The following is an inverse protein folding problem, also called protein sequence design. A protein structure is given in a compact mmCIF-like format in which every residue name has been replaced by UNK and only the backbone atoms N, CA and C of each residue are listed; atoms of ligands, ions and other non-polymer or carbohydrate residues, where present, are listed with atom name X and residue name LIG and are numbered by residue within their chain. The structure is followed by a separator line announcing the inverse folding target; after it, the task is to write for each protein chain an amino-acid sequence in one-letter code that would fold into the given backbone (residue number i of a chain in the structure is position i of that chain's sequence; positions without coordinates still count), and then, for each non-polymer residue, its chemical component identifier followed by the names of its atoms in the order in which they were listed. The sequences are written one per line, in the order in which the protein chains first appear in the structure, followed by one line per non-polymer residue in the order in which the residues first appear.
data_IF_394496134617
#
_entry.id   IF_394496134617
#
_cell.length_a   1.000
_cell.length_b   1.000
_cell.length_c   1.000
_cell.angle_alpha   90.00
_cell.angle_beta   90.00
_cell.angle_gamma   90.00
#
_symmetry.space_group_name_H-M   'P 1'
#
loop_
_entity.id
_entity.type
_entity.pdbx_description
1 polymer ?
#
# COMPACT_ATOMS: atom_id res chain seq x y z
N UNK A 1 23.73 -5.33 7.36
CA UNK A 1 22.64 -4.68 7.85
C UNK A 1 21.58 -5.29 6.74
N UNK A 2 19.79 -5.62 7.44
CA UNK A 2 19.55 -5.68 5.86
C UNK A 2 18.96 -4.46 5.06
N UNK A 3 18.96 -5.30 3.51
CA UNK A 3 18.77 -4.18 2.69
C UNK A 3 17.58 -3.88 2.21
N UNK A 4 16.68 -4.80 2.92
CA UNK A 4 14.79 -4.83 2.74
C UNK A 4 14.47 -4.04 2.91
N UNK A 5 13.55 -2.77 2.46
CA UNK A 5 12.54 -2.26 2.24
C UNK A 5 11.48 -2.42 2.93
N UNK A 6 11.08 -1.64 3.80
CA UNK A 6 9.52 -2.24 4.78
C UNK A 6 8.63 -0.94 4.73
N UNK A 7 7.45 -1.19 4.03
CA UNK A 7 6.55 -0.28 3.75
C UNK A 7 5.24 -0.61 4.23
N UNK A 8 4.11 0.25 4.77
CA UNK A 8 2.85 -0.59 4.99
C UNK A 8 1.91 1.05 4.67
N UNK A 9 0.66 0.30 4.04
CA UNK A 9 -0.75 1.22 3.17
C UNK A 9 -1.43 0.61 4.44
N UNK A 10 -2.53 1.78 4.72
CA UNK A 10 -3.61 1.83 5.57
C UNK A 10 -4.51 2.37 4.64
N UNK A 11 -5.80 1.37 4.59
CA UNK A 11 -6.78 1.94 3.71
C UNK A 11 -8.07 2.35 4.03
N UNK A 12 -8.92 3.11 3.28
CA UNK A 12 -10.41 3.41 3.84
C UNK A 12 -10.43 4.47 4.43
N UNK A 13 -9.44 5.33 5.11
CA UNK A 13 -9.62 7.01 6.07
C UNK A 13 -10.38 6.78 6.88
N UNK A 14 -10.39 5.60 7.71
CA UNK A 14 -11.33 5.35 9.13
C UNK A 14 -10.65 6.05 10.29
N UNK A 15 -11.86 7.21 11.13
CA UNK A 15 -10.62 7.19 12.28
C UNK A 15 -9.65 6.63 13.26
N UNK A 16 -10.21 5.35 13.09
CA UNK A 16 -9.34 4.53 14.09
C UNK A 16 -7.45 4.61 13.50
N UNK A 17 -7.48 4.64 11.65
CA UNK A 17 -6.24 5.00 11.77
C UNK A 17 -5.37 6.00 11.99
N UNK A 18 -5.91 6.46 12.94
CA UNK A 18 -4.77 7.64 13.79
C UNK A 18 -3.98 6.31 14.86
N UNK A 19 -5.14 5.63 15.19
CA UNK A 19 -4.46 4.80 16.31
C UNK A 19 -3.45 3.64 16.08
N UNK A 20 -3.56 3.75 14.49
CA UNK A 20 -2.58 3.10 13.66
C UNK A 20 -0.93 4.08 13.67
N UNK A 21 -1.30 5.35 13.23
CA UNK A 21 -0.33 6.30 13.03
C UNK A 21 0.24 6.65 14.32
N UNK A 22 -0.13 6.20 15.53
CA UNK A 22 0.54 6.57 17.05
C UNK A 22 1.48 5.20 17.30
N UNK A 23 0.96 4.15 17.04
CA UNK A 23 2.03 2.91 16.39
C UNK A 23 3.01 3.05 15.84
N UNK A 24 2.90 3.65 14.67
CA UNK A 24 3.64 3.11 13.92
C UNK A 24 5.29 4.82 14.23
N UNK A 25 4.48 5.36 14.97
CA UNK A 25 5.17 6.64 15.68
C UNK A 25 6.03 6.34 16.30
N UNK A 26 5.82 5.35 17.35
CA UNK A 26 5.92 4.43 18.52
C UNK A 26 7.41 3.66 18.31
N UNK A 27 7.14 3.49 17.09
CA UNK A 27 7.96 2.61 16.39
C UNK A 27 8.96 2.85 15.12
N UNK A 28 9.15 4.41 14.84
CA UNK A 28 9.50 4.64 13.98
C UNK A 28 9.73 4.32 12.54
N UNK A 29 8.10 3.66 12.35
CA UNK A 29 7.82 3.83 11.20
C UNK A 29 7.09 4.70 10.14
N UNK A 30 7.19 4.60 8.89
CA UNK A 30 6.84 5.13 8.29
C UNK A 30 5.64 4.36 6.81
N UNK A 31 4.49 5.33 6.76
CA UNK A 31 3.22 4.24 6.00
C UNK A 31 2.83 5.38 5.29
N UNK A 32 1.80 5.09 3.96
CA UNK A 32 0.78 5.49 3.25
C UNK A 32 -0.61 5.08 3.67
N UNK A 33 -1.39 6.50 3.91
CA UNK A 33 -2.84 6.23 4.05
C UNK A 33 -3.70 7.27 3.14
N UNK A 34 -4.52 5.42 2.44
CA UNK A 34 -5.45 5.81 1.84
C UNK A 34 -7.04 6.32 1.69
N UNK A 35 -6.82 7.60 1.44
CA UNK A 35 -8.20 8.15 2.06
C UNK A 35 -9.62 8.31 0.70
N UNK A 36 -10.41 7.72 0.76
CA UNK A 36 -11.83 8.36 0.44
C UNK A 36 -12.31 9.81 0.91
N UNK A 37 -12.48 10.72 -0.38
CA UNK A 37 -13.51 11.33 0.61
C UNK A 37 -14.55 11.25 1.21
N UNK A 38 -15.52 9.84 1.05
CA UNK A 38 -16.87 10.08 1.45
C UNK A 38 -16.52 8.05 1.75
N UNK A 39 -17.28 7.26 2.19
CA UNK A 39 -17.75 5.87 1.93
C UNK A 39 -19.38 5.75 1.62
N UNK A 40 -19.48 5.77 0.23
CA UNK A 40 -20.66 4.88 -0.11
C UNK A 40 -21.50 4.16 0.63
N UNK A 41 -20.40 3.11 1.11
CA UNK A 41 -20.48 2.11 2.13
C UNK A 41 -21.32 1.99 3.29
N UNK A 42 -21.27 3.08 4.12
CA UNK A 42 -21.50 3.95 4.98
C UNK A 42 -20.70 3.90 6.51
N UNK A 43 -19.21 3.13 5.81
CA UNK A 43 -18.38 3.46 7.30
C UNK A 43 -17.48 4.69 7.51
N UNK A 44 -17.21 4.78 8.16
CA UNK A 44 -16.75 6.41 8.68
C UNK A 44 -15.65 6.95 7.78
N UNK A 45 -15.74 8.55 7.58
CA UNK A 45 -13.82 8.42 6.91
C UNK A 45 -13.78 9.50 8.11
N UNK A 46 -12.23 10.12 8.20
CA UNK A 46 -11.62 10.80 8.62
C UNK A 46 -12.03 12.51 8.56
N UNK A 47 -12.29 12.87 9.62
CA UNK A 47 -13.14 14.69 9.33
C UNK A 47 -11.43 15.56 8.45
N UNK A 48 -11.89 16.33 8.17
CA UNK A 48 -10.45 16.90 7.11
C UNK A 48 -9.64 17.76 7.74
N UNK A 49 -9.75 17.64 9.84
CA UNK A 49 -9.01 18.01 10.51
C UNK A 49 -8.08 16.63 11.03
N UNK A 50 -8.58 15.93 10.90
CA UNK A 50 -7.70 14.74 11.15
C UNK A 50 -7.12 14.34 10.40
N UNK A 51 -7.18 14.25 8.84
CA UNK A 51 -6.68 14.14 7.88
C UNK A 51 -5.14 14.89 7.81
N UNK A 52 -6.09 16.47 7.97
CA UNK A 52 -4.72 17.40 8.14
C UNK A 52 -3.74 17.26 9.10
N UNK A 53 -4.16 16.74 10.47
CA UNK A 53 -3.40 16.44 11.02
C UNK A 53 -2.53 14.99 11.07
N UNK A 54 -2.96 14.12 10.39
CA UNK A 54 -2.55 12.66 9.64
C UNK A 54 -1.22 13.04 9.10
N UNK A 55 -1.58 13.71 8.10
CA UNK A 55 -0.98 14.29 6.98
C UNK A 55 0.54 15.10 7.26
N UNK A 56 0.81 15.73 8.63
CA UNK A 56 1.91 16.07 8.85
C UNK A 56 3.20 14.94 9.13
N UNK A 57 2.60 13.42 9.39
CA UNK A 57 3.78 12.70 10.05
C UNK A 57 3.49 11.49 8.77
N UNK A 58 2.73 11.32 8.07
CA UNK A 58 2.49 10.03 7.41
C UNK A 58 1.87 10.72 5.90
N UNK A 59 2.54 10.12 4.22
CA UNK A 59 1.72 10.37 3.39
C UNK A 59 0.20 10.36 3.25
N UNK A 60 -0.45 10.52 2.83
CA UNK A 60 -2.01 10.71 2.44
C UNK A 60 -1.76 10.39 0.83
N UNK A 61 -2.55 9.24 0.33
CA UNK A 61 -3.13 9.36 -1.09
C UNK A 61 -4.74 9.21 -1.24
N UNK A 62 -5.27 9.18 -2.06
CA UNK A 62 -6.68 9.35 -2.89
C UNK A 62 -6.75 7.95 -2.83
N UNK A 63 -8.32 7.72 -2.23
CA UNK A 63 -9.18 6.14 -2.65
C UNK A 63 -10.30 6.49 -3.35
N UNK A 64 -10.63 6.91 -4.16
CA UNK A 64 -11.45 7.73 -5.15
C UNK A 64 -12.33 8.96 -3.86
N UNK A 65 -13.73 9.45 -5.23
CA UNK A 65 -14.69 9.94 -3.80
C UNK A 65 -14.84 9.56 -2.80
N UNK A 66 -15.49 8.37 -3.45
CA UNK A 66 -16.64 7.69 -2.47
C UNK A 66 -16.71 6.19 -2.03
N UNK A 67 -15.19 5.68 -2.16
CA UNK A 67 -14.88 4.42 -1.66
C UNK A 67 -15.06 3.41 -3.32
N UNK A 68 -15.32 4.22 -4.38
CA UNK A 68 -16.01 3.53 -5.57
C UNK A 68 -15.50 2.22 -6.15
N UNK A 69 -15.23 1.04 -6.12
CA UNK A 69 -15.07 0.17 -7.57
C UNK A 69 -15.34 0.53 -8.67
N UNK A 70 -14.69 0.93 -9.41
CA UNK A 70 -13.60 1.68 -10.97
C UNK A 70 -14.88 0.60 -11.74
N UNK A 71 -14.61 -0.61 -11.41
CA UNK A 71 -14.59 -1.62 -12.81
C UNK A 71 -16.42 -2.03 -12.50
N UNK A 72 -16.96 -1.55 -11.75
CA UNK A 72 -18.73 -0.97 -11.16
C UNK A 72 -19.23 -0.22 -11.98
N UNK A 73 -18.51 0.74 -12.38
CA UNK A 73 -18.89 2.30 -12.85
C UNK A 73 -18.71 2.26 -14.48
N UNK A 74 -19.19 3.58 -15.23
CA UNK A 74 -18.72 3.81 -16.40
C UNK A 74 -17.65 4.53 -16.77
N UNK A 75 -17.07 4.96 -17.99
CA UNK A 75 -15.63 5.69 -17.88
C UNK A 75 -16.00 7.06 -17.37
N UNK A 76 -16.94 7.89 -17.30
CA UNK A 76 -17.31 9.29 -16.94
C UNK A 76 -17.85 9.27 -15.44
N UNK A 77 -18.32 8.46 -14.40
CA UNK A 77 -18.11 8.22 -13.44
C UNK A 77 -16.90 7.52 -12.72
N UNK A 78 -16.18 6.48 -13.14
CA UNK A 78 -14.77 6.28 -12.86
C UNK A 78 -13.70 7.44 -12.83
N UNK A 79 -13.70 8.62 -13.98
CA UNK A 79 -13.52 9.69 -14.38
C UNK A 79 -13.51 10.41 -13.21
N UNK A 80 -14.13 10.82 -12.82
CA UNK A 80 -15.22 12.04 -11.79
C UNK A 80 -14.27 11.32 -10.07
N UNK A 81 -14.75 10.05 -10.01
CA UNK A 81 -14.30 9.28 -8.60
C UNK A 81 -12.66 9.76 -8.67
N UNK A 82 -12.05 9.84 -9.63
CA UNK A 82 -10.56 9.58 -9.76
C UNK A 82 -10.33 11.45 -9.38
N UNK A 83 -10.69 11.69 -10.07
CA UNK A 83 -10.44 13.61 -10.49
C UNK A 83 -11.08 14.20 -9.51
N UNK A 84 -12.09 14.02 -9.06
CA UNK A 84 -12.81 14.64 -7.66
C UNK A 84 -12.14 14.66 -6.20
N UNK A 85 -12.18 13.25 -6.48
CA UNK A 85 -11.85 12.56 -5.10
C UNK A 85 -9.88 12.93 -5.09
N UNK A 86 -9.36 13.26 -6.09
CA UNK A 86 -8.07 13.92 -5.83
C UNK A 86 -8.58 15.70 -5.46
N UNK A 87 -9.37 16.26 -6.49
CA UNK A 87 -9.13 18.02 -5.93
C UNK A 87 -9.70 17.78 -4.76
N UNK A 88 -10.56 16.99 -4.73
CA UNK A 88 -10.99 17.59 -3.21
C UNK A 88 -9.96 17.01 -1.56
N UNK A 89 -9.90 15.64 -1.83
CA UNK A 89 -8.66 15.49 -0.95
C UNK A 89 -7.51 16.46 -1.20
N UNK A 90 -6.97 16.86 -1.86
CA UNK A 90 -5.86 18.16 -1.87
C UNK A 90 -6.17 19.72 -1.24
N UNK A 91 -7.69 20.07 -1.78
CA UNK A 91 -8.09 20.57 -1.09
C UNK A 91 -8.62 20.53 0.64
N UNK A 92 -9.01 19.89 1.19
CA UNK A 92 -9.14 19.61 2.94
C UNK A 92 -7.40 19.33 3.68
N UNK A 93 -6.63 19.00 2.60
CA UNK A 93 -5.22 18.77 2.92
C UNK A 93 -4.31 19.97 3.04
N UNK A 94 -4.74 20.82 1.85
CA UNK A 94 -3.72 22.19 1.78
C UNK A 94 -2.71 21.90 0.87
N UNK A 95 -2.38 20.49 0.38
CA UNK A 95 -1.36 20.44 -0.33
C UNK A 95 -1.68 19.14 -1.50
N UNK A 96 -0.56 18.88 -2.55
CA UNK A 96 -0.96 17.57 -3.52
C UNK A 96 -0.91 16.84 -3.06
N UNK A 97 -1.81 15.49 -3.55
CA UNK A 97 -1.60 14.29 -3.37
C UNK A 97 -0.82 13.54 -4.70
N UNK A 98 0.17 12.91 -4.77
CA UNK A 98 0.74 11.57 -5.25
C UNK A 98 0.16 10.51 -5.59
N UNK A 99 -0.18 9.69 -4.22
CA UNK A 99 -0.18 8.15 -4.62
C UNK A 99 -2.30 8.32 -4.97
N UNK A 100 -2.07 7.05 -5.14
CA UNK A 100 -3.79 6.51 -5.90
C UNK A 100 -3.88 5.27 -5.06
N UNK A 101 -4.79 4.67 -4.61
CA UNK A 101 -5.21 3.03 -4.50
C UNK A 101 -6.10 2.94 -4.70
N UNK A 102 -6.57 2.12 -5.95
CA UNK A 102 -8.08 1.07 -6.20
C UNK A 102 -8.70 0.60 -5.24
N UNK A 103 -9.78 1.06 -5.27
CA UNK A 103 -10.72 0.33 -3.79
C UNK A 103 -10.82 -1.03 -4.35
N UNK A 104 -10.42 -2.11 -3.44
CA UNK A 104 -10.69 -3.24 -3.73
C UNK A 104 -9.25 -4.23 -4.84
N UNK A 105 -8.47 -3.13 -4.66
CA UNK A 105 -7.41 -3.61 -6.56
C UNK A 105 -8.05 -4.37 -7.57
N UNK A 106 -9.27 -3.23 -7.95
CA UNK A 106 -10.49 -3.87 -8.92
C UNK A 106 -10.42 -2.56 -9.97
N UNK A 107 -9.36 -2.90 -10.94
CA UNK A 107 -8.83 -2.16 -11.99
C UNK A 107 -8.92 -2.53 -13.21
N UNK A 108 -9.19 -1.90 -14.65
CA UNK A 108 -8.62 -1.82 -15.80
C UNK A 108 -7.79 -1.12 -16.42
N UNK A 109 -6.99 -1.26 -17.68
CA UNK A 109 -6.06 -0.59 -18.30
C UNK A 109 -6.79 0.72 -18.21
N UNK A 110 -7.89 0.85 -18.78
CA UNK A 110 -7.96 2.15 -19.08
C UNK A 110 -8.38 3.11 -17.85
N UNK A 111 -8.45 2.80 -16.40
CA UNK A 111 -8.10 3.18 -14.67
C UNK A 111 -6.86 3.62 -14.86
N UNK A 112 -5.93 2.84 -15.06
CA UNK A 112 -4.86 3.45 -15.22
C UNK A 112 -4.27 4.92 -15.73
N UNK A 113 -4.82 4.79 -16.98
CA UNK A 113 -4.51 6.02 -17.63
C UNK A 113 -5.14 7.16 -17.17
N UNK A 114 -6.39 6.89 -16.79
CA UNK A 114 -7.21 7.90 -16.03
C UNK A 114 -6.71 8.71 -14.60
N UNK A 115 -5.95 7.74 -13.58
CA UNK A 115 -4.87 7.85 -12.74
C UNK A 115 -4.04 8.46 -13.62
N UNK A 116 -3.12 8.11 -13.98
CA UNK A 116 -2.13 8.57 -14.75
C UNK A 116 -2.48 10.10 -15.49
N UNK A 117 -3.64 10.32 -15.58
CA UNK A 117 -4.31 11.68 -16.36
C UNK A 117 -4.50 12.62 -15.31
N UNK A 118 -5.19 11.96 -14.59
CA UNK A 118 -5.68 12.88 -13.45
C UNK A 118 -4.19 13.50 -12.55
N UNK A 119 -2.83 12.91 -12.71
CA UNK A 119 -1.85 13.89 -12.25
C UNK A 119 -1.18 12.74 -11.17
N UNK A 120 -1.68 11.78 -10.71
CA UNK A 120 -0.97 11.23 -9.66
C UNK A 120 0.20 10.62 -10.02
N UNK A 121 1.19 10.49 -8.64
CA UNK A 121 2.63 9.99 -9.19
C UNK A 121 2.87 8.55 -9.43
N UNK A 122 1.68 7.66 -8.46
CA UNK A 122 2.20 6.10 -9.02
C UNK A 122 0.48 6.07 -7.93
N UNK A 123 0.00 4.45 -8.37
CA UNK A 123 -0.69 3.97 -7.88
C UNK A 123 -0.63 2.38 -7.44
N UNK A 124 -1.24 2.16 -6.06
CA UNK A 124 -1.25 0.76 -5.08
C UNK A 124 -2.06 -0.08 -5.63
N UNK A 125 -1.93 -1.28 -6.17
CA UNK A 125 -2.73 -2.26 -5.83
C UNK A 125 -2.80 -3.78 -4.36
N UNK A 126 -3.86 -4.29 -4.54
CA UNK A 126 -3.66 -5.68 -4.02
C UNK A 126 -3.34 -6.64 -4.24
N UNK A 127 -2.10 -6.65 -5.04
CA UNK A 127 -1.82 -7.55 -5.88
C UNK A 127 -0.75 -8.67 -4.79
N UNK A 128 -0.89 -9.62 -4.32
CA UNK A 128 0.02 -9.79 -3.09
C UNK A 128 1.43 -10.91 -3.38
N UNK A 129 2.16 -11.47 -2.30
CA UNK A 129 3.40 -12.03 -2.54
C UNK A 129 4.48 -11.38 -3.45
N UNK A 130 4.50 -10.00 -3.70
CA UNK A 130 5.56 -9.57 -4.52
C UNK A 130 6.86 -9.35 -2.90
N UNK A 131 7.81 -9.64 -3.60
CA UNK A 131 9.02 -9.14 -2.98
C UNK A 131 10.12 -7.40 -3.49
N UNK A 132 9.02 -7.20 -4.53
CA UNK A 132 9.81 -5.95 -5.08
C UNK A 132 8.18 -4.72 -5.63
N UNK A 133 8.61 -4.19 -6.42
CA UNK A 133 8.15 -2.69 -6.38
C UNK A 133 6.83 -3.33 -7.88
N UNK A 134 7.00 -4.17 -8.58
CA UNK A 134 6.33 -4.42 -9.47
C UNK A 134 7.12 -3.95 -10.41
N UNK A 135 6.36 -3.56 -11.82
CA UNK A 135 7.09 -3.48 -13.33
C UNK A 135 6.60 -1.93 -13.23
N UNK A 136 5.13 -1.33 -12.95
CA UNK A 136 4.71 -0.32 -13.87
C UNK A 136 4.59 0.87 -12.09
N UNK A 137 4.68 1.70 -11.53
CA UNK A 137 4.57 2.55 -10.86
C UNK A 137 2.82 3.16 -10.46
N UNK A 138 1.84 2.53 -11.54
CA UNK A 138 0.76 2.71 -11.26
C UNK A 138 0.06 1.39 -11.18
N UNK A 139 0.66 0.04 -10.37
CA UNK A 139 -0.23 -0.81 -10.59
C UNK A 139 1.21 -1.35 -9.32
N UNK A 140 1.87 -0.53 -8.22
CA UNK A 140 2.60 -1.08 -7.11
C UNK A 140 1.79 -2.05 -6.36
N UNK A 141 2.32 -3.30 -6.28
CA UNK A 141 1.97 -4.51 -5.59
C UNK A 141 2.97 -4.56 -3.89
N UNK A 142 1.65 -5.58 -3.46
CA UNK A 142 2.20 -5.95 -2.09
C UNK A 142 2.33 -6.99 -2.11
N UNK A 143 3.06 -7.19 -0.89
CA UNK A 143 3.76 -8.53 0.10
C UNK A 143 2.38 -9.10 0.45
N UNK A 144 1.56 -8.94 1.57
CA UNK A 144 0.69 -9.47 2.30
C UNK A 144 0.00 -8.27 2.99
N UNK A 145 -1.53 -8.68 3.25
CA UNK A 145 -2.62 -8.35 4.07
C UNK A 145 -2.04 -8.80 5.50
N UNK A 146 -2.26 -7.77 6.49
CA UNK A 146 -2.33 -7.75 7.64
C UNK A 146 -3.43 -8.37 8.37
N UNK A 147 -4.18 -9.45 7.96
CA UNK A 147 -5.23 -9.91 7.97
C UNK A 147 -5.33 -11.46 8.35
N UNK A 148 -6.19 -12.26 8.93
CA UNK A 148 -6.29 -13.30 9.00
C UNK A 148 -6.64 -14.24 7.91
N UNK A 149 -6.42 -14.53 7.46
CA UNK A 149 -6.65 -14.65 5.95
C UNK A 149 -6.45 -16.45 5.52
N UNK A 150 -7.35 -17.07 5.21
CA UNK A 150 -7.19 -19.06 5.22
C UNK A 150 -6.26 -19.30 4.14
N UNK A 151 -5.53 -20.26 4.42
CA UNK A 151 -4.95 -20.67 2.98
C UNK A 151 -5.54 -20.69 1.33
N UNK A 152 -6.64 -21.35 2.08
CA UNK A 152 -7.65 -20.99 -0.16
C UNK A 152 -7.41 -19.72 0.01
N UNK A 153 -8.04 -18.66 0.47
CA UNK A 153 -7.62 -17.22 -0.14
C UNK A 153 -6.26 -17.05 -0.69
N UNK A 154 -5.20 -17.36 -0.16
CA UNK A 154 -3.81 -17.32 -0.77
C UNK A 154 -3.77 -18.16 -2.05
N UNK A 155 -4.10 -18.72 -1.96
CA UNK A 155 -4.00 -19.81 -2.80
C UNK A 155 -4.63 -19.59 -4.73
N UNK A 156 -6.13 -18.95 -4.05
CA UNK A 156 -6.79 -18.38 -5.05
C UNK A 156 -6.44 -17.04 -5.81
N UNK A 157 -5.89 -15.78 -5.01
CA UNK A 157 -5.00 -14.83 -4.99
C UNK A 157 -3.86 -15.31 -5.90
N UNK A 158 -3.71 -16.03 -5.55
CA UNK A 158 -1.96 -16.67 -6.25
C UNK A 158 -2.51 -16.61 -8.07
N UNK A 159 -3.15 -17.59 -7.76
CA UNK A 159 -3.93 -17.94 -9.51
C UNK A 159 -4.78 -16.92 -10.23
N UNK A 160 -5.55 -16.16 -9.22
CA UNK A 160 -6.00 -14.91 -10.00
C UNK A 160 -5.27 -14.13 -10.40
N UNK A 161 -4.31 -13.60 -9.62
CA UNK A 161 -4.03 -12.39 -10.07
C UNK A 161 -1.85 -12.48 -11.13
N UNK A 162 -2.25 -13.68 -11.36
CA UNK A 162 -1.01 -14.13 -12.13
C UNK A 162 0.23 -13.95 -11.73
N UNK A 163 1.41 -13.66 -12.97
CA UNK A 163 2.59 -13.40 -12.62
C UNK A 163 3.51 -14.08 -11.76
N UNK A 164 3.12 -15.43 -12.11
CA UNK A 164 3.32 -16.87 -11.07
C UNK A 164 4.80 -16.99 -10.66
N UNK A 165 5.93 -16.68 -11.51
CA UNK A 165 7.32 -17.09 -11.23
C UNK A 165 7.90 -15.95 -10.58
N UNK A 166 7.30 -14.69 -10.30
CA UNK A 166 7.71 -13.45 -9.54
C UNK A 166 7.21 -13.95 -7.56
N UNK A 167 6.16 -14.49 -7.88
CA UNK A 167 4.95 -14.54 -6.52
C UNK A 167 5.66 -16.05 -6.01
N UNK A 168 6.09 -16.96 -6.55
CA UNK A 168 6.20 -18.36 -6.25
C UNK A 168 7.03 -18.34 -4.84
N UNK A 169 8.44 -18.44 -5.06
CA UNK A 169 8.77 -17.97 -3.56
C UNK A 169 8.59 -17.99 -2.78
N UNK A 170 7.41 -16.36 -2.56
CA UNK A 170 7.28 -15.87 -1.83
C UNK A 170 5.84 -16.81 -1.02
N UNK A 171 5.00 -17.51 -1.99
CA UNK A 171 4.09 -18.71 -1.66
C UNK A 171 4.31 -19.57 -1.01
N UNK A 172 5.58 -20.08 -1.79
CA UNK A 172 6.29 -21.15 -1.12
C UNK A 172 6.36 -21.32 0.23
N UNK A 173 7.37 -19.94 0.90
CA UNK A 173 7.51 -19.68 2.34
C UNK A 173 6.58 -20.03 3.55
N UNK A 174 5.37 -19.25 3.06
CA UNK A 174 4.13 -19.54 3.75
C UNK A 174 3.10 -20.40 3.44
N UNK A 175 2.86 -21.20 2.18
CA UNK A 175 1.99 -21.98 2.57
C UNK A 175 1.67 -22.96 3.27
N UNK A 176 2.59 -23.79 3.81
CA UNK A 176 2.68 -24.90 4.73
C UNK A 176 2.13 -24.35 6.26
N UNK A 177 2.41 -22.93 6.72
CA UNK A 177 2.32 -22.09 7.40
C UNK A 177 0.06 -22.35 7.62
N UNK A 178 -0.34 -22.72 8.79
CA UNK A 178 -1.40 -22.96 9.30
C UNK A 178 -1.67 -21.25 9.98
N UNK A 179 -1.03 -20.95 10.59
CA UNK A 179 -0.95 -19.63 11.61
C UNK A 179 -0.81 -18.45 10.63
N UNK A 180 -1.95 -17.66 10.54
CA UNK A 180 -1.69 -16.48 9.61
C UNK A 180 -0.47 -15.63 9.83
N UNK A 181 -0.78 -15.25 11.50
CA UNK A 181 0.56 -14.37 11.75
C UNK A 181 1.76 -15.23 11.66
N UNK A 182 2.12 -16.24 11.94
CA UNK A 182 3.36 -16.93 11.55
C UNK A 182 3.71 -16.30 10.18
N UNK A 183 2.49 -16.55 8.99
CA UNK A 183 2.98 -16.66 7.49
C UNK A 183 3.32 -15.50 7.62
N UNK A 184 2.97 -13.92 8.46
CA UNK A 184 3.20 -12.89 8.03
C UNK A 184 4.72 -12.48 8.78
N UNK A 185 4.96 -13.35 9.34
CA UNK A 185 6.81 -13.37 10.01
C UNK A 185 7.60 -14.18 9.27
N UNK A 186 7.01 -15.28 8.86
CA UNK A 186 7.98 -16.29 7.95
C UNK A 186 7.96 -15.47 6.39
N UNK A 187 7.21 -14.85 5.89
CA UNK A 187 7.20 -14.14 4.41
C UNK A 187 8.43 -12.95 4.64
N UNK A 188 8.49 -12.77 5.88
CA UNK A 188 9.22 -11.15 6.17
C UNK A 188 10.31 -11.67 6.31
N UNK A 189 10.57 -12.97 6.92
CA UNK A 189 11.85 -13.70 6.83
C UNK A 189 12.53 -13.99 5.81
N UNK A 190 11.66 -14.62 4.95
CA UNK A 190 12.01 -14.80 3.57
C UNK A 190 12.47 -14.06 2.60
N UNK A 191 11.56 -12.63 2.60
CA UNK A 191 12.14 -11.42 1.88
C UNK A 191 13.17 -10.62 2.53
N UNK A 192 13.38 -11.23 3.76
CA UNK A 192 14.88 -10.31 4.18
C UNK A 192 16.28 -10.89 3.90
N UNK A 193 16.01 -11.72 3.27
CA UNK A 193 17.35 -12.73 2.70
C UNK A 193 16.76 -12.65 1.03
N UNK A 194 15.94 -12.99 0.32
CA UNK A 194 15.70 -12.91 -0.81
C UNK A 194 15.12 -11.95 -1.78
N UNK A 195 14.43 -10.94 -0.96
CA UNK A 195 13.32 -9.75 -1.17
C UNK A 195 14.23 -8.31 -1.16
N UNK A 196 13.60 -7.54 -1.95
CA UNK A 196 13.96 -6.15 -2.00
C UNK A 196 12.94 -5.30 -1.03
N UNK A 197 11.68 -5.85 -1.01
CA UNK A 197 10.55 -4.88 -0.21
C UNK A 197 9.42 -5.76 -0.11
N UNK A 198 9.37 -5.70 1.60
CA UNK A 198 7.82 -5.79 2.23
C UNK A 198 6.81 -5.15 2.19
N UNK A 199 5.85 -5.10 1.34
CA UNK A 199 4.81 -3.94 1.68
C UNK A 199 3.46 -4.52 2.36
N UNK A 200 3.49 -4.42 3.98
CA UNK A 200 2.81 -4.91 4.23
C UNK A 200 1.11 -3.73 3.77
N UNK A 201 -0.12 -4.49 4.18
CA UNK A 201 -1.40 -3.77 4.35
C UNK A 201 -2.48 -3.87 5.09
N UNK A 202 -3.26 -2.65 5.42
CA UNK A 202 -4.28 -3.22 6.41
C UNK A 202 -5.50 -2.38 6.56
N UNK A 203 -6.58 -2.67 6.75
CA UNK A 203 -7.75 -1.36 7.40
C UNK A 203 -7.63 -1.77 9.14
N UNK A 204 -7.86 -0.15 9.23
CA UNK A 204 -7.98 -0.08 10.79
C UNK A 204 -9.20 -0.82 11.58
N UNK A 205 -9.65 -0.79 10.43
CA UNK A 205 -11.44 -1.44 10.91
C UNK A 205 -11.43 -2.86 10.79
N UNK A 206 -10.94 -3.32 10.11
CA UNK A 206 -10.42 -4.36 10.64
C UNK A 206 -9.75 -5.06 11.59
N UNK A 207 -8.56 -4.58 12.02
CA UNK A 207 -8.21 -4.99 12.92
C UNK A 207 -8.93 -4.67 14.53
N UNK A 208 -9.35 -3.58 14.58
CA UNK A 208 -10.58 -3.19 15.61
C UNK A 208 -11.75 -4.63 15.83
N UNK A 209 -12.39 -4.67 14.47
CA UNK A 209 -13.63 -6.00 14.51
C UNK A 209 -12.27 -7.17 14.96
N UNK A 210 -11.09 -7.39 14.70
CA UNK A 210 -10.65 -8.41 14.98
C UNK A 210 -10.04 -8.47 16.31
N UNK A 211 -10.15 -7.56 17.12
CA UNK A 211 -8.94 -7.17 18.17
C UNK A 211 -7.61 -7.56 18.03
N UNK A 212 -6.85 -7.34 16.84
CA UNK A 212 -5.75 -7.71 16.57
C UNK A 212 -4.63 -6.55 16.74
N UNK A 213 -5.11 -5.15 17.59
CA UNK A 213 -3.87 -4.07 17.68
C UNK A 213 -2.53 -4.54 18.60
N UNK A 214 -2.82 -5.71 19.42
CA UNK A 214 -1.86 -6.13 20.08
C UNK A 214 -0.57 -7.16 18.80
N UNK A 215 -1.18 -7.81 18.11
CA UNK A 215 -0.57 -8.36 17.18
C UNK A 215 0.13 -7.68 16.45
N UNK A 216 -0.80 -6.22 15.64
CA UNK A 216 0.05 -5.48 15.00
C UNK A 216 1.24 -4.72 15.86
N UNK A 217 1.00 -3.96 16.81
CA UNK A 217 1.90 -3.48 17.61
C UNK A 217 3.22 -4.29 17.82
N UNK A 218 3.42 -5.38 18.49
CA UNK A 218 4.35 -6.36 18.20
C UNK A 218 4.98 -6.62 16.90
N UNK A 219 4.30 -6.62 16.28
CA UNK A 219 4.95 -7.02 14.40
C UNK A 219 5.51 -5.88 14.09
N UNK A 220 5.05 -4.62 14.38
CA UNK A 220 5.62 -3.71 13.59
C UNK A 220 7.05 -3.02 14.90
N UNK A 221 6.70 -3.57 15.76
CA UNK A 221 8.03 -3.42 17.12
C UNK A 221 9.06 -4.44 16.35
N UNK A 222 9.16 -6.03 16.13
CA UNK A 222 9.67 -6.68 15.52
C UNK A 222 10.34 -6.10 14.12
N UNK A 223 9.71 -5.64 13.26
CA UNK A 223 9.74 -5.24 12.21
C UNK A 223 11.01 -3.21 12.23
N UNK A 224 10.53 -2.73 13.15
CA UNK A 224 11.04 -1.52 13.26
C UNK A 224 13.21 -2.33 13.91
N UNK A 225 13.07 -3.41 14.55
CA UNK A 225 14.61 -3.94 15.49
C UNK A 225 15.24 -4.39 13.95
N UNK A 226 14.48 -4.86 13.33
CA UNK A 226 15.31 -5.33 12.07
C UNK A 226 15.66 -4.66 11.21
N UNK A 227 14.52 -3.77 10.54
CA UNK A 227 14.88 -2.67 9.45
C UNK A 227 15.38 -1.37 10.21
N UNK A 228 16.59 -0.91 9.13
CA UNK A 228 17.27 0.13 9.45
C UNK A 228 16.48 1.38 9.17
N UNK A 229 16.53 2.80 9.58
CA UNK A 229 15.60 3.72 9.41
C UNK A 229 15.30 4.21 8.52
N UNK A 230 16.44 4.04 7.50
CA UNK A 230 16.72 4.69 6.08
C UNK A 230 16.04 3.41 5.19
N UNK A 231 15.60 2.26 5.63
CA UNK A 231 14.78 1.58 4.64
C UNK A 231 13.39 1.54 5.23
N UNK A 232 12.86 2.40 6.27
CA UNK A 232 11.36 2.51 6.87
C UNK A 232 10.84 3.42 5.53
N UNK A 233 10.15 3.03 4.63
CA UNK A 233 9.79 4.41 3.45
C UNK A 233 8.27 4.18 3.52
N UNK A 234 7.58 5.38 3.21
CA UNK A 234 6.01 5.91 2.85
C UNK A 234 6.40 5.14 1.15
N UNK A 235 4.70 4.74 0.29
CA UNK A 235 5.01 4.53 -1.07
C UNK A 235 5.88 5.42 -1.63
N UNK A 236 5.68 6.97 -1.33
CA UNK A 236 6.01 7.33 -2.54
C UNK A 236 7.95 7.58 -2.08
N UNK A 237 8.51 7.42 -0.86
CA UNK A 237 9.66 7.33 -0.87
C UNK A 237 9.94 5.72 -1.46
N UNK A 238 9.70 4.65 -1.75
CA UNK A 238 9.72 3.45 -2.16
C UNK A 238 9.82 4.14 -3.76
N UNK A 239 8.68 4.66 -4.57
CA UNK A 239 9.33 4.91 -5.47
C UNK A 239 10.09 5.73 -5.80
N UNK A 240 10.50 6.63 -5.18
CA UNK A 240 11.71 7.42 -5.01
C UNK A 240 13.05 6.70 -5.53
N UNK A 241 12.86 5.69 -4.06
CA UNK A 241 14.25 5.38 -4.37
C UNK A 241 14.04 3.88 -5.34
N UNK A 242 13.09 3.23 -6.30
CA UNK A 242 13.21 2.72 -7.43
C UNK A 242 14.11 3.57 -8.22
N UNK A 243 13.31 4.48 -8.63
CA UNK A 243 14.44 5.50 -9.47
C UNK A 243 15.53 5.50 -9.41
N UNK A 244 16.21 5.98 -8.04
CA UNK A 244 17.75 5.53 -7.73
C UNK A 244 18.41 4.64 -8.55
N UNK A 245 17.62 3.32 -7.99
CA UNK A 245 18.11 2.01 -8.34
C UNK A 245 18.36 1.70 -9.59
N UNK A 246 17.26 2.59 -10.40
CA UNK A 246 17.51 1.91 -11.83
C UNK A 246 18.67 2.94 -12.32
N UNK A 247 18.39 3.97 -12.39
CA UNK A 247 19.79 5.34 -12.38
C UNK A 247 21.39 5.27 -12.36
N UNK A 248 21.21 4.14 -11.19
CA UNK A 248 22.70 3.75 -11.11
C UNK A 248 23.02 2.24 -12.06
N UNK A 249 22.05 1.82 -12.58
CA UNK A 249 22.53 0.66 -13.27
C UNK A 249 22.18 1.19 -14.71
N UNK A 250 21.51 2.32 -14.92
CA UNK A 250 22.10 2.75 -16.79
C UNK A 250 21.86 4.45 -16.42
N UNK A 251 23.66 5.03 -16.38
CA UNK A 251 23.91 6.03 -16.13
C UNK A 251 23.42 6.40 -17.60
N UNK A 252 23.50 7.81 -17.69
CA UNK A 252 22.86 8.73 -19.22
C UNK A 252 23.70 8.58 -20.02
N UNK A 253 22.75 7.90 -21.28
CA UNK A 253 23.50 7.80 -22.53
C UNK A 253 22.79 8.73 -23.17
N UNK A 254 23.41 10.28 -22.79
CA UNK A 254 22.67 11.34 -23.24
C UNK A 254 23.88 12.36 -23.25
N UNK A 255 24.71 12.32 -23.73
CA UNK A 255 25.74 13.50 -24.11
C UNK A 255 26.64 12.97 -25.34
N UNK A 256 25.87 12.62 -26.67
CA UNK A 256 27.33 13.02 -27.62
C UNK A 256 26.08 13.79 -29.05
N UNK A 257 26.57 14.74 -29.07
CA UNK A 257 26.15 15.67 -30.55
C UNK A 257 24.89 16.49 -30.62
#
# INVERSE_FOLDING_TARGET
MSSLVFTLSVDDGHPLDLRIAEILARHRLRASFYLPIRNAEGAPVMTAAQARELSRYAEIGSHTLDHCFLTRVDDNEAWRQISEGKTELEQRLGHAVSGFCYPGGQFHARHVHMVRRAGFGYARTINNLYSDTGEQRFTLPTSLQFYPHKRDVLIRNFISQGAYKRRWSALQAIIAEDNWLMRIYRLFDHLEQHGQVFHLWCHALDIERLQLWKELDYFLGFVARRIPPGRRLDNSGLIRDRRRDVALVFPDHQKVV
#
